data_IF_501319452165
#
_entry.id   IF_501319452165
#
_cell.length_a   1.000
_cell.length_b   1.000
_cell.length_c   1.000
_cell.angle_alpha   90.00
_cell.angle_beta   90.00
_cell.angle_gamma   90.00
#
_symmetry.space_group_name_H-M   'P 1'
#
loop_
_entity.id
_entity.type
_entity.pdbx_description
1 polymer ?
#
# COMPACT_ATOMS: atom_id res chain seq x y z
N UNK A 1 -4.95 -54.28 19.84
CA UNK A 1 -4.44 -53.43 19.97
C UNK A 1 -5.16 -51.81 20.18
N UNK A 2 -4.81 -51.49 21.49
CA UNK A 2 -5.27 -49.97 21.69
C UNK A 2 -4.43 -48.61 21.09
N UNK A 3 -5.07 -47.92 20.08
CA UNK A 3 -4.08 -46.53 20.66
C UNK A 3 -4.73 -45.32 21.03
N UNK A 4 -4.71 -45.73 22.40
CA UNK A 4 -5.24 -44.15 23.07
C UNK A 4 -4.40 -43.06 22.91
N UNK A 5 -5.26 -42.15 22.27
CA UNK A 5 -4.21 -40.84 21.81
C UNK A 5 -3.98 -40.07 22.61
N UNK A 6 -2.90 -39.81 23.47
CA UNK A 6 -3.02 -38.35 25.00
C UNK A 6 -2.61 -37.62 23.79
N UNK A 7 -2.74 -35.96 23.81
CA UNK A 7 -2.42 -34.55 23.57
C UNK A 7 -3.08 -33.80 25.11
N UNK A 8 -2.27 -33.37 25.51
CA UNK A 8 -2.50 -31.99 26.36
C UNK A 8 -1.84 -30.60 25.60
N UNK A 9 -2.76 -29.76 26.40
CA UNK A 9 -2.07 -28.52 25.65
C UNK A 9 -3.91 -27.59 25.74
N UNK A 10 -4.10 -26.41 26.95
CA UNK A 10 -2.91 -25.61 27.29
C UNK A 10 -4.07 -24.05 27.10
N UNK A 11 -4.23 -23.89 28.47
CA UNK A 11 -5.03 -22.44 28.54
C UNK A 11 -4.05 -21.45 27.85
N UNK A 12 -5.19 -20.39 27.32
CA UNK A 12 -4.91 -19.24 27.77
C UNK A 12 -3.93 -17.93 26.63
N UNK A 13 -4.86 -17.02 26.86
CA UNK A 13 -4.31 -15.22 26.37
C UNK A 13 -4.77 -15.11 24.75
N UNK A 14 -4.85 -14.06 24.79
CA UNK A 14 -5.13 -12.70 24.02
C UNK A 14 -6.72 -12.43 23.21
N UNK A 15 -7.44 -11.59 23.02
CA UNK A 15 -8.13 -11.01 22.30
C UNK A 15 -7.10 -10.08 21.64
N UNK A 16 -6.48 -10.38 20.10
CA UNK A 16 -5.95 -9.31 19.62
C UNK A 16 -7.34 -8.29 18.33
N UNK A 17 -7.48 -7.46 18.50
CA UNK A 17 -8.21 -6.51 18.28
C UNK A 17 -6.91 -5.51 17.16
N UNK A 18 -6.59 -6.25 16.15
CA UNK A 18 -5.67 -5.95 15.27
C UNK A 18 -6.71 -4.56 14.25
N UNK A 19 -6.19 -3.56 14.51
CA UNK A 19 -6.62 -2.47 13.91
C UNK A 19 -5.10 -2.13 12.94
N UNK A 20 -5.35 -3.25 11.33
CA UNK A 20 -4.13 -2.83 10.65
C UNK A 20 -4.70 -1.38 9.77
N UNK A 21 -3.85 -0.46 10.21
CA UNK A 21 -3.48 1.03 9.68
C UNK A 21 -2.60 0.46 8.30
N UNK A 22 -2.68 0.23 7.26
CA UNK A 22 -2.05 0.06 6.55
C UNK A 22 -2.64 0.13 5.21
N UNK A 23 -2.34 1.93 5.08
CA UNK A 23 -2.97 2.27 3.65
C UNK A 23 -1.30 2.07 2.41
N UNK A 24 -1.99 0.52 2.51
CA UNK A 24 -1.21 -0.43 1.07
C UNK A 24 -2.06 0.05 -0.06
N UNK A 25 -1.82 1.74 -0.49
CA UNK A 25 -2.20 1.78 -2.09
C UNK A 25 -1.58 0.66 -3.10
N UNK A 26 -2.64 -0.34 -2.83
CA UNK A 26 -2.33 -1.09 -4.60
C UNK A 26 -1.99 -1.10 -5.62
N UNK A 27 -0.87 -1.20 -6.10
CA UNK A 27 -1.04 -0.27 -7.65
C UNK A 27 -1.37 -1.41 -8.68
N UNK A 28 -2.58 -1.54 -8.35
CA UNK A 28 -3.62 -2.59 -9.53
C UNK A 28 -2.70 -2.22 -11.28
N UNK A 29 -1.93 -2.68 -11.51
CA UNK A 29 -1.32 -3.26 -12.50
C UNK A 29 -2.08 -3.46 -13.74
N UNK A 30 -2.19 -2.70 -14.39
CA UNK A 30 -3.21 -2.31 -15.58
C UNK A 30 -4.33 -1.29 -15.38
N UNK A 31 -4.49 0.24 -15.15
CA UNK A 31 -5.07 1.34 -15.00
C UNK A 31 -4.55 1.96 -15.84
N UNK A 32 -5.40 2.76 -16.72
CA UNK A 32 -4.67 4.16 -17.29
C UNK A 32 -4.32 5.14 -15.97
N UNK A 33 -2.82 5.24 -16.05
CA UNK A 33 -1.97 6.31 -15.82
C UNK A 33 -2.50 7.45 -16.36
N UNK A 34 -3.13 8.08 -14.54
CA UNK A 34 -4.11 9.57 -15.38
C UNK A 34 -2.17 10.36 -15.31
N UNK A 35 -2.14 11.45 -16.15
CA UNK A 35 -1.26 12.39 -16.19
C UNK A 35 -0.40 13.04 -14.35
N UNK A 36 -1.32 12.95 -13.80
CA UNK A 36 -1.26 13.14 -12.61
C UNK A 36 -0.01 11.97 -12.11
N UNK A 37 -0.66 11.20 -11.83
CA UNK A 37 0.09 9.77 -11.91
C UNK A 37 1.33 9.67 -12.50
N UNK A 38 1.29 9.67 -14.08
CA UNK A 38 3.15 9.49 -14.81
C UNK A 38 3.99 11.24 -14.21
N UNK A 39 3.30 12.00 -13.33
CA UNK A 39 3.91 13.15 -13.16
C UNK A 39 4.61 12.84 -11.75
N UNK A 40 3.92 12.81 -10.92
CA UNK A 40 4.07 11.38 -9.53
C UNK A 40 5.21 11.17 -9.72
N UNK A 41 5.38 9.75 -11.09
CA UNK A 41 6.07 8.78 -10.61
C UNK A 41 7.67 9.28 -10.87
N UNK A 42 7.63 10.24 -11.93
CA UNK A 42 8.74 10.99 -12.52
C UNK A 42 9.49 12.04 -11.56
N UNK A 43 8.60 12.68 -10.57
CA UNK A 43 9.34 13.57 -9.15
C UNK A 43 9.65 12.44 -8.11
N UNK A 44 8.97 11.12 -8.19
CA UNK A 44 9.56 10.25 -7.08
C UNK A 44 10.87 9.21 -7.84
N UNK A 45 11.33 9.17 -9.09
CA UNK A 45 12.39 8.73 -9.03
C UNK A 45 13.39 10.10 -9.36
N UNK A 46 13.06 11.11 -9.08
CA UNK A 46 14.06 12.49 -9.09
C UNK A 46 14.50 12.62 -10.67
N UNK A 47 13.89 12.50 -11.76
CA UNK A 47 13.80 12.87 -12.97
C UNK A 47 13.58 14.07 -12.95
N UNK A 48 12.66 14.84 -12.59
CA UNK A 48 12.18 16.15 -12.55
C UNK A 48 12.62 16.68 -10.89
N UNK A 49 12.77 18.39 -10.92
CA UNK A 49 13.17 18.45 -9.87
C UNK A 49 11.31 19.49 -9.37
N UNK A 50 11.43 19.84 -7.73
CA UNK A 50 9.87 20.62 -7.34
C UNK A 50 9.75 21.23 -8.00
N UNK A 51 10.17 22.01 -8.27
CA UNK A 51 9.45 23.47 -9.19
C UNK A 51 8.89 23.25 -10.69
N UNK A 52 9.45 22.37 -10.95
CA UNK A 52 8.79 21.54 -12.65
C UNK A 52 7.58 20.91 -12.15
N UNK A 53 7.97 19.88 -11.26
CA UNK A 53 6.69 19.31 -10.95
C UNK A 53 5.34 19.99 -10.22
N UNK A 54 5.51 21.21 -9.55
CA UNK A 54 4.52 22.13 -9.10
C UNK A 54 3.85 22.72 -10.32
N UNK A 55 4.94 23.33 -11.04
CA UNK A 55 4.44 23.84 -12.51
C UNK A 55 3.73 22.76 -13.38
N UNK A 56 3.86 21.97 -13.61
CA UNK A 56 3.51 20.95 -14.55
C UNK A 56 2.06 20.16 -13.95
N UNK A 57 1.78 19.75 -12.33
CA UNK A 57 0.79 19.49 -11.35
C UNK A 57 -0.34 20.69 -11.51
N UNK A 58 -0.21 22.33 -11.81
CA UNK A 58 -0.96 23.23 -12.02
C UNK A 58 -1.51 23.09 -13.42
N UNK A 59 -0.67 22.74 -14.70
CA UNK A 59 -1.31 23.01 -15.88
C UNK A 59 -2.31 21.99 -15.78
N UNK A 60 -1.97 20.96 -15.46
CA UNK A 60 -3.36 19.55 -15.49
C UNK A 60 -3.97 19.51 -14.97
N UNK A 61 -4.42 20.70 -13.51
CA UNK A 61 -5.27 20.35 -12.55
C UNK A 61 -6.02 21.93 -13.40
N UNK A 62 -5.65 22.79 -13.89
CA UNK A 62 -6.18 23.73 -14.44
C UNK A 62 -6.94 23.59 -16.00
N UNK A 63 -7.24 22.22 -16.05
CA UNK A 63 -8.05 21.90 -17.78
C UNK A 63 -8.85 21.46 -16.97
#
# INVERSE_FOLDING_TARGET
MSCGCMKNAGNDMGKHHMHSHGSEENPTVNETKTAIGILNERYARGEIEKEEYLSMKKQILSR
#
